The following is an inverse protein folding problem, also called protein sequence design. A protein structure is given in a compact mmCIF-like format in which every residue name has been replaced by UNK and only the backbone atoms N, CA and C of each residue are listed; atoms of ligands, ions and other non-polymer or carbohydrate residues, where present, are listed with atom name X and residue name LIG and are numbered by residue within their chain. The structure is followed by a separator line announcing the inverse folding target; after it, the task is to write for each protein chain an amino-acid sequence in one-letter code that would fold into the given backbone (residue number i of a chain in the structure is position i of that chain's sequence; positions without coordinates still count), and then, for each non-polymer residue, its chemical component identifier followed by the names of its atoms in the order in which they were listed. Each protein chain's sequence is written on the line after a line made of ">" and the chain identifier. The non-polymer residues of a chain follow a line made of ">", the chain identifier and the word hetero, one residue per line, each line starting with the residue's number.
data_IF_109188504517
#
_entry.id   IF_109188504517
#
_cell.length_a   1.000
_cell.length_b   1.000
_cell.length_c   1.000
_cell.angle_alpha   90.00
_cell.angle_beta   90.00
_cell.angle_gamma   90.00
#
_symmetry.space_group_name_H-M   'P 1'
#
loop_
_entity.id
_entity.type
_entity.pdbx_description
1 polymer ?
#
# COMPACT_ATOMS: atom_id res chain seq x y z
N UNK A 1 -5.43 6.30 35.32
CA UNK A 1 -4.02 5.57 34.45
C UNK A 1 -4.06 5.64 33.10
N UNK A 2 -5.27 5.29 32.51
CA UNK A 2 -5.29 5.64 31.21
C UNK A 2 -5.37 6.91 30.58
N UNK A 3 -5.66 7.94 30.54
CA UNK A 3 -5.49 9.18 29.82
C UNK A 3 -3.83 9.51 30.31
N UNK A 4 -2.86 9.23 31.61
CA UNK A 4 -1.59 9.73 31.54
C UNK A 4 -0.90 8.71 30.43
N UNK A 5 -1.11 7.58 30.32
CA UNK A 5 -0.37 6.79 29.28
C UNK A 5 -0.76 7.54 27.15
N UNK A 6 -2.25 7.58 27.17
CA UNK A 6 -2.39 8.96 25.50
C UNK A 6 -1.89 9.94 25.85
N UNK A 7 -1.74 10.85 26.90
CA UNK A 7 -0.46 11.75 26.89
C UNK A 7 0.30 11.71 26.51
N UNK A 8 1.29 10.99 27.09
CA UNK A 8 2.67 10.15 26.89
C UNK A 8 2.81 9.48 25.64
N UNK A 9 2.04 8.85 24.97
CA UNK A 9 1.74 8.50 23.78
C UNK A 9 1.77 9.68 22.31
N UNK A 10 1.12 10.67 22.72
CA UNK A 10 0.70 12.01 21.79
C UNK A 10 1.60 12.79 21.67
N UNK A 11 2.56 13.17 23.01
CA UNK A 11 4.36 13.36 22.79
C UNK A 11 5.08 12.86 22.21
N UNK A 12 5.35 11.28 22.23
CA UNK A 12 6.15 10.83 21.94
C UNK A 12 5.41 10.86 19.94
N UNK A 13 4.19 10.74 19.75
CA UNK A 13 3.98 11.20 18.43
C UNK A 13 4.41 12.62 17.79
N UNK A 14 3.86 13.22 18.44
CA UNK A 14 4.26 14.76 18.56
C UNK A 14 5.90 15.06 17.56
N UNK A 15 7.01 14.41 19.23
CA UNK A 15 7.99 14.19 18.55
C UNK A 15 8.38 13.49 17.41
N UNK A 16 8.16 12.25 16.55
CA UNK A 16 8.52 11.98 15.81
C UNK A 16 7.96 12.97 14.59
N UNK A 17 6.38 13.65 14.78
CA UNK A 17 6.04 14.09 13.61
C UNK A 17 7.23 15.43 13.37
N UNK A 18 7.14 16.22 14.37
CA UNK A 18 8.08 17.55 14.50
C UNK A 18 9.81 17.15 13.40
N UNK A 19 10.07 15.90 13.37
CA UNK A 19 11.55 15.78 13.28
C UNK A 19 11.05 15.70 11.49
N UNK A 20 9.94 15.18 10.99
CA UNK A 20 9.63 15.74 8.95
C UNK A 20 8.30 16.10 8.96
N UNK A 21 8.10 16.89 8.93
CA UNK A 21 6.89 18.02 9.12
C UNK A 21 6.18 18.14 7.62
N UNK A 22 7.24 17.91 6.32
CA UNK A 22 6.89 17.71 5.04
C UNK A 22 5.97 16.14 5.12
N UNK A 23 6.24 15.35 5.54
CA UNK A 23 5.67 14.30 6.23
C UNK A 23 3.89 14.23 5.70
N UNK A 24 3.95 15.00 6.32
CA UNK A 24 1.85 15.51 6.10
C UNK A 24 1.65 15.73 4.50
N UNK A 25 2.25 16.07 3.85
CA UNK A 25 1.93 16.72 2.47
C UNK A 25 2.29 15.03 2.00
N UNK A 26 3.24 14.41 1.82
CA UNK A 26 3.37 13.25 1.58
C UNK A 26 1.58 12.33 1.87
N UNK A 27 1.87 11.77 2.97
CA UNK A 27 0.25 11.64 3.23
C UNK A 27 -0.84 12.29 2.48
N UNK A 28 -1.22 13.24 2.36
CA UNK A 28 -2.54 13.76 1.88
C UNK A 28 -2.29 13.81 0.05
N UNK A 29 -1.11 13.41 -0.42
CA UNK A 29 -1.08 12.87 -1.54
C UNK A 29 -1.37 11.47 -1.64
N UNK A 30 -0.91 10.71 -0.45
CA UNK A 30 -1.71 8.95 -0.56
C UNK A 30 -2.92 9.08 -0.18
N UNK A 31 -3.55 10.23 0.82
CA UNK A 31 -4.89 9.80 0.71
C UNK A 31 -5.52 10.42 -0.51
N UNK A 32 -5.65 11.09 -1.38
CA UNK A 32 -5.94 11.80 -2.49
C UNK A 32 -5.83 10.69 -3.31
N UNK A 33 -5.10 10.02 -3.43
CA UNK A 33 -4.74 8.67 -4.49
C UNK A 33 -3.64 9.61 -5.89
N UNK A 34 -2.43 10.07 -5.34
CA UNK A 34 -1.51 10.72 -6.22
C UNK A 34 -0.22 9.78 -5.59
N UNK A 35 0.07 9.10 -5.46
CA UNK A 35 1.52 8.48 -5.26
C UNK A 35 1.61 7.90 -7.08
N UNK A 36 2.85 7.88 -7.47
CA UNK A 36 3.11 7.71 -8.86
C UNK A 36 2.53 8.96 -9.40
N UNK A 37 2.45 10.31 -8.91
CA UNK A 37 1.55 11.02 -9.85
C UNK A 37 0.06 10.67 -10.16
N UNK A 38 -0.16 9.92 -9.46
CA UNK A 38 -1.53 9.79 -9.82
C UNK A 38 -2.27 8.30 -10.73
N UNK A 39 -0.49 7.88 -11.11
CA UNK A 39 -0.67 6.47 -12.21
C UNK A 39 -1.14 5.16 -11.49
N UNK A 40 -2.79 4.77 -11.66
CA UNK A 40 -2.87 3.52 -10.92
C UNK A 40 -1.81 2.24 -11.24
N UNK A 41 -1.45 2.04 -12.61
CA UNK A 41 -1.17 1.12 -12.64
C UNK A 41 0.42 0.98 -12.17
N UNK A 42 1.10 2.33 -11.96
CA UNK A 42 2.32 2.29 -11.05
C UNK A 42 2.02 1.81 -9.97
N UNK A 43 0.77 1.87 -8.93
CA UNK A 43 0.94 1.64 -7.99
C UNK A 43 0.26 0.25 -7.42
N UNK A 44 -0.11 -0.74 -8.80
CA UNK A 44 -0.62 -1.72 -9.14
C UNK A 44 0.70 -2.04 -9.32
N UNK A 45 1.58 -2.37 -9.76
CA UNK A 45 2.74 -2.60 -10.04
C UNK A 45 3.70 -2.38 -8.78
N UNK A 46 3.46 -1.06 -8.18
CA UNK A 46 4.24 -1.07 -7.19
C UNK A 46 4.30 -1.73 -5.80
N UNK A 47 2.50 -2.56 -5.73
CA UNK A 47 2.07 -3.25 -4.51
C UNK A 47 2.59 -4.99 -4.93
N UNK A 48 2.08 -4.94 -5.97
CA UNK A 48 2.61 -6.31 -6.94
C UNK A 48 4.09 -7.16 -6.31
N UNK A 49 5.03 -5.71 -6.07
CA UNK A 49 5.99 -6.07 -6.11
C UNK A 49 6.83 -5.83 -4.56
N UNK A 50 5.85 -5.01 -3.82
CA UNK A 50 6.23 -5.17 -2.34
C UNK A 50 6.19 -6.52 -1.81
N UNK A 51 5.45 -7.34 -2.62
CA UNK A 51 4.90 -8.76 -1.97
C UNK A 51 5.66 -9.42 -1.80
N UNK A 52 7.30 -9.80 -2.25
CA UNK A 52 8.14 -10.56 -2.21
C UNK A 52 9.74 -10.38 -1.18
N UNK A 53 8.89 -9.35 -0.48
CA UNK A 53 9.90 -9.09 0.65
C UNK A 53 11.62 -8.30 0.66
N UNK A 54 11.37 -7.94 -0.59
CA UNK A 54 12.84 -7.56 -1.04
C UNK A 54 12.82 -5.69 -0.51
N UNK A 55 14.22 -5.16 -0.46
CA UNK A 55 13.75 -3.71 0.20
C UNK A 55 12.97 -2.71 -0.77
N UNK A 56 12.42 -2.64 -0.35
CA UNK A 56 11.49 -1.30 -0.91
C UNK A 56 12.41 -0.09 -1.70
N UNK A 57 13.39 0.70 -1.02
CA UNK A 57 13.95 1.68 -1.98
C UNK A 57 15.15 1.28 -3.01
N UNK A 58 15.82 0.15 -2.14
CA UNK A 58 16.51 -0.17 -3.48
C UNK A 58 16.22 -1.24 -4.55
N UNK A 59 15.13 -1.80 -4.40
CA UNK A 59 15.06 -3.25 -5.49
C UNK A 59 13.41 -2.88 -5.72
N UNK A 60 12.72 -2.20 -5.27
CA UNK A 60 11.25 -2.13 -6.02
C UNK A 60 11.39 -0.90 -6.51
N UNK A 61 11.07 0.54 -5.71
CA UNK A 61 11.06 1.40 -6.63
C UNK A 61 11.92 1.78 -8.16
N UNK A 62 13.53 1.46 -7.99
CA UNK A 62 13.91 1.47 -8.86
C UNK A 62 13.35 0.81 -10.02
N UNK A 63 12.92 -0.66 -9.47
CA UNK A 63 12.23 -1.44 -11.27
C UNK A 63 10.79 -0.98 -11.69
N UNK A 64 10.25 0.00 -10.49
CA UNK A 64 8.78 0.76 -10.71
C UNK A 64 9.02 1.90 -11.27
N UNK A 65 10.34 2.44 -11.13
CA UNK A 65 10.67 3.47 -12.23
C UNK A 65 11.21 3.33 -13.67
N UNK A 66 11.56 2.05 -13.73
CA UNK A 66 12.54 1.36 -15.08
C UNK A 66 10.91 0.85 -15.92
N UNK A 67 9.82 0.37 -15.23
CA UNK A 67 8.74 -0.21 -15.72
C UNK A 67 7.96 1.42 -16.28
N UNK A 68 7.79 2.38 -15.37
CA UNK A 68 6.87 3.95 -15.83
C UNK A 68 7.99 4.27 -16.70
N UNK A 69 9.19 4.38 -16.93
CA UNK A 69 9.90 4.88 -18.60
C UNK A 69 9.80 4.41 -19.67
N UNK A 70 9.85 2.46 -19.11
CA UNK A 70 9.55 1.85 -20.95
C UNK A 70 8.36 1.64 -21.04
N UNK A 71 6.93 2.17 -20.26
CA UNK A 71 5.89 1.30 -20.58
C UNK A 71 4.82 2.44 -20.61
N UNK A 72 4.99 3.32 -19.74
CA UNK A 72 3.88 4.17 -19.19
C UNK A 72 4.49 5.36 -19.84
N UNK A 73 5.55 5.84 -20.01
CA UNK A 73 6.14 7.26 -20.34
C UNK A 73 6.27 7.28 -22.21
N UNK A 74 6.33 5.63 -22.61
CA UNK A 74 6.45 5.78 -24.04
C UNK A 74 5.19 5.34 -24.66
N UNK A 75 3.77 5.24 -23.10
CA UNK A 75 2.62 5.21 -24.23
C UNK A 75 1.81 3.44 -24.48
N UNK A 76 2.94 2.34 -24.51
CA UNK A 76 2.53 1.58 -24.52
C UNK A 76 1.78 0.70 -23.29
N UNK A 77 1.42 1.48 -22.33
CA UNK A 77 0.44 1.21 -20.79
C UNK A 77 0.22 2.51 -20.33
N UNK A 78 -1.36 3.01 -20.84
CA UNK A 78 -2.20 4.07 -20.56
C UNK A 78 -2.73 3.98 -18.97
N UNK A 79 -3.77 2.85 -18.66
CA UNK A 79 -4.21 2.13 -18.04
C UNK A 79 -4.30 0.70 -17.68
N UNK A 80 -5.29 0.73 -16.83
CA UNK A 80 -5.33 -0.98 -15.88
C UNK A 80 -5.86 -2.15 -17.50
N UNK A 81 -6.30 -1.32 -18.03
CA UNK A 81 -6.49 -2.43 -19.33
C UNK A 81 -5.30 -2.87 -19.73
N UNK A 82 -4.41 -2.04 -20.70
CA UNK A 82 -3.82 -1.83 -21.37
C UNK A 82 -2.50 -2.72 -20.49
N UNK A 83 -2.53 -2.23 -18.67
CA UNK A 83 -1.80 -3.44 -18.14
C UNK A 83 -1.83 -4.82 -18.31
N UNK A 84 -3.43 -5.02 -18.37
CA UNK A 84 -3.94 -6.56 -18.63
C UNK A 84 -3.35 -7.76 -19.49
N UNK A 85 -3.18 -6.57 -20.79
CA UNK A 85 -3.13 -6.63 -22.14
C UNK A 85 -1.53 -6.44 -22.66
N UNK A 86 -0.73 -6.05 -21.66
CA UNK A 86 0.84 -6.16 -22.44
C UNK A 86 1.86 -7.51 -22.03
N UNK A 87 2.64 -7.92 -23.11
CA UNK A 87 3.04 -8.56 -23.09
C UNK A 87 4.18 -9.25 -22.38
N UNK A 88 3.69 -10.28 -21.55
CA UNK A 88 4.24 -10.83 -20.32
C UNK A 88 6.16 -10.98 -20.30
N UNK A 89 6.51 -11.05 -21.85
CA UNK A 89 8.02 -11.60 -21.98
C UNK A 89 8.65 -10.00 -21.76
N UNK A 90 8.18 -9.04 -22.07
CA UNK A 90 8.29 -7.58 -22.01
C UNK A 90 8.43 -7.02 -20.74
N UNK A 91 7.50 -7.99 -19.88
CA UNK A 91 7.46 -7.51 -17.85
C UNK A 91 8.51 -7.93 -17.79
N UNK A 92 8.68 -9.33 -17.80
CA UNK A 92 9.79 -9.79 -17.23
C UNK A 92 11.24 -9.60 -17.69
N UNK A 93 11.64 -8.54 -18.55
CA UNK A 93 12.98 -7.94 -18.27
C UNK A 93 12.86 -6.69 -17.42
N UNK A 94 11.73 -5.98 -17.12
CA UNK A 94 11.71 -5.39 -15.72
C UNK A 94 12.03 -6.55 -14.58
N UNK A 95 11.05 -7.20 -14.56
CA UNK A 95 10.88 -8.27 -13.50
C UNK A 95 10.89 -9.56 -13.42
N UNK A 96 12.09 -10.14 -13.14
CA UNK A 96 11.61 -11.72 -13.44
C UNK A 96 10.68 -12.38 -12.39
N UNK A 97 10.13 -11.62 -11.81
CA UNK A 97 8.88 -12.71 -10.66
C UNK A 97 7.86 -12.91 -11.59
N UNK A 98 7.47 -14.06 -12.49
CA UNK A 98 5.97 -13.87 -12.82
C UNK A 98 5.33 -13.74 -12.09
N UNK A 99 5.18 -14.51 -11.03
CA UNK A 99 4.20 -14.55 -9.94
C UNK A 99 3.41 -12.54 -9.47
N UNK A 100 4.66 -11.79 -9.08
CA UNK A 100 4.44 -10.60 -9.08
C UNK A 100 3.60 -9.88 -10.22
N UNK A 101 4.27 -10.43 -11.02
CA UNK A 101 3.32 -10.12 -12.50
C UNK A 101 1.67 -10.47 -13.16
N UNK A 102 1.20 -11.79 -12.59
CA UNK A 102 -0.04 -12.26 -12.34
C UNK A 102 -0.52 -11.63 -11.42
N UNK A 103 -0.24 -11.27 -9.97
CA UNK A 103 -1.01 -10.36 -9.00
C UNK A 103 -0.79 -8.97 -9.75
N UNK A 104 -0.22 -8.01 -10.15
CA UNK A 104 -0.52 -7.49 -11.02
C UNK A 104 -1.50 -7.06 -12.17
N UNK A 105 -1.37 -8.08 -13.12
CA UNK A 105 -2.54 -8.09 -13.55
C UNK A 105 -3.46 -8.43 -13.40
N UNK A 106 -3.92 -9.13 -12.63
CA UNK A 106 -5.24 -10.25 -11.85
C UNK A 106 -5.81 -8.58 -11.36
N UNK A 107 -5.23 -8.22 -10.17
CA UNK A 107 -5.23 -6.61 -9.79
C UNK A 107 -6.30 -5.43 -10.57
N UNK A 108 -5.30 -5.34 -12.35
CA UNK A 108 -5.58 -4.27 -12.83
C UNK A 108 -6.97 -5.37 -13.89
N UNK A 109 -6.98 -6.72 -13.54
CA UNK A 109 -8.39 -7.00 -14.14
C UNK A 109 -9.46 -6.65 -13.55
N UNK A 110 -9.26 -6.79 -12.72
CA UNK A 110 -10.49 -6.78 -11.51
C UNK A 110 -11.14 -5.67 -11.30
N UNK A 111 -10.22 -4.22 -11.30
CA UNK A 111 -10.27 -2.68 -11.00
C UNK A 111 -10.66 -2.13 -12.03
N UNK A 112 -9.91 -2.69 -13.54
CA UNK A 112 -10.48 -2.37 -14.89
C UNK A 112 -12.28 -2.48 -15.21
N UNK A 113 -12.70 -3.71 -14.28
CA UNK A 113 -14.55 -3.85 -14.49
C UNK A 113 -14.95 -2.53 -13.59
N UNK A 114 -14.57 -2.60 -12.46
CA UNK A 114 -15.63 -1.64 -11.55
C UNK A 114 -15.55 0.05 -11.88
N UNK A 115 -14.35 0.28 -12.90
CA UNK A 115 -14.54 1.75 -13.36
C UNK A 115 -13.98 2.09 -14.66
N UNK A 116 -14.03 2.63 -15.23
CA UNK A 116 -13.02 3.33 -16.86
C UNK A 116 -11.84 4.16 -16.40
N UNK A 117 -12.06 5.17 -15.36
CA UNK A 117 -11.23 5.74 -14.72
C UNK A 117 -10.65 4.91 -13.57
N UNK A 118 -9.45 4.75 -14.06
CA UNK A 118 -8.68 3.54 -12.68
C UNK A 118 -8.67 4.63 -11.61
N UNK A 119 -8.70 5.53 -11.03
CA UNK A 119 -8.65 6.82 -9.96
C UNK A 119 -10.12 5.77 -8.93
N UNK A 120 -10.96 6.39 -9.97
CA UNK A 120 -12.08 5.94 -8.92
C UNK A 120 -12.14 4.35 -8.48
N UNK A 121 -11.89 3.95 -9.97
CA UNK A 121 -11.98 1.76 -9.68
C UNK A 121 -11.07 1.91 -8.90
N UNK A 122 -10.05 2.01 -8.26
CA UNK A 122 -8.86 1.86 -7.06
C UNK A 122 -9.69 2.22 -5.40
N UNK A 123 -10.05 3.74 -5.53
CA UNK A 123 -10.84 4.39 -4.31
C UNK A 123 -12.48 3.52 -4.15
N UNK A 124 -12.87 3.27 -5.07
CA UNK A 124 -13.93 2.55 -4.78
C UNK A 124 -13.87 1.02 -4.10
N UNK A 125 -13.00 0.32 -4.58
CA UNK A 125 -12.45 -1.00 -4.49
C UNK A 125 -12.32 -0.54 -2.74
N UNK A 126 -10.84 -0.16 -2.94
CA UNK A 126 -10.46 0.47 -0.82
C UNK A 126 -10.64 1.10 -0.27
N UNK A 127 -11.82 1.75 -0.91
CA UNK A 127 -13.20 2.39 0.56
C UNK A 127 -14.02 1.20 0.88
N UNK A 128 -14.41 0.06 0.06
CA UNK A 128 -15.29 -0.96 0.48
C UNK A 128 -14.92 -2.69 0.78
N UNK A 129 -13.50 -2.54 1.01
CA UNK A 129 -12.65 -3.78 1.06
C UNK A 129 -12.47 -3.82 2.68
N UNK A 130 -13.09 -5.40 2.51
CA UNK A 130 -13.12 -5.93 4.34
C UNK A 130 -12.40 -6.10 4.93
N UNK A 131 -11.02 -5.46 5.89
CA UNK A 131 -10.22 -6.02 6.49
C UNK A 131 -10.02 -7.55 7.21
N UNK A 132 -11.56 -7.56 7.75
CA UNK A 132 -11.59 -8.85 8.73
C UNK A 132 -12.05 -9.90 7.29
N UNK A 133 -12.71 -10.15 6.28
CA UNK A 133 -13.23 -10.42 5.18
C UNK A 133 -11.85 -10.92 3.83
N UNK A 134 -11.17 -10.17 4.63
CA UNK A 134 -10.02 -9.98 2.71
C UNK A 134 -9.32 -11.27 2.07
N UNK A 135 -9.47 -12.15 2.31
CA UNK A 135 -9.41 -13.30 1.88
C UNK A 135 -10.79 -14.21 0.81
N UNK A 136 -11.82 -13.24 0.97
CA UNK A 136 -12.84 -13.61 0.36
C UNK A 136 -13.18 -12.05 -0.39
N UNK A 137 -12.00 -11.19 -0.67
CA UNK A 137 -12.30 -10.13 -1.33
C UNK A 137 -11.53 -10.85 -2.71
N UNK A 138 -12.08 -9.91 -3.73
CA UNK A 138 -11.67 -10.16 -5.16
C UNK A 138 -10.41 -9.68 -5.60
N UNK A 139 -9.59 -8.83 -4.81
CA UNK A 139 -8.23 -9.42 -4.65
C UNK A 139 -7.29 -9.71 -3.92
N UNK A 140 -8.05 -10.02 -2.71
CA UNK A 140 -6.92 -10.34 -1.12
C UNK A 140 -7.60 -11.74 -1.60
N UNK A 141 -8.07 -12.45 -2.48
CA UNK A 141 -8.22 -14.04 -2.90
C UNK A 141 -7.67 -14.32 -4.40
N UNK A 142 -6.90 -13.45 -4.89
CA UNK A 142 -5.69 -13.45 -5.46
C UNK A 142 -4.97 -14.24 -5.67
N UNK A 143 -4.44 -15.23 -6.04
CA UNK A 143 -2.79 -15.91 -5.40
C UNK A 143 -1.82 -15.08 -5.60
N UNK A 144 -0.80 -15.24 -4.34
CA UNK A 144 -0.02 -14.20 -4.14
C UNK A 144 -0.22 -12.91 -3.99
N UNK A 145 -1.58 -12.41 -3.48
CA UNK A 145 -1.74 -11.22 -2.70
C UNK A 145 -2.22 -11.58 -1.02
N UNK A 146 -0.89 -11.26 -0.35
CA UNK A 146 -0.69 -11.10 0.71
C UNK A 146 -1.74 -9.83 1.72
N UNK A 147 -1.53 -9.81 3.18
CA UNK A 147 -2.54 -9.10 3.99
C UNK A 147 -1.88 -7.71 3.43
N UNK A 148 -0.11 -7.67 3.35
CA UNK A 148 0.82 -6.58 2.93
C UNK A 148 0.15 -5.71 2.31
N UNK A 149 -0.08 -6.59 0.98
CA UNK A 149 0.17 -6.02 -0.52
C UNK A 149 -1.95 -5.58 -0.55
N UNK A 150 -2.15 -6.11 0.43
CA UNK A 150 -4.12 -5.75 0.02
C UNK A 150 -4.08 -4.62 1.09
N UNK A 151 -3.66 -4.33 2.31
CA UNK A 151 -3.61 -2.94 2.75
C UNK A 151 -2.72 -1.68 1.99
N UNK A 152 -1.82 -2.15 1.69
CA UNK A 152 -0.61 -1.43 0.69
C UNK A 152 -1.26 -0.68 -0.43
N UNK A 153 -1.80 -1.53 -1.11
CA UNK A 153 -3.58 -1.32 -1.98
C UNK A 153 -4.65 0.17 -1.09
N UNK A 154 -5.14 -0.63 -0.65
CA UNK A 154 -5.84 0.53 0.16
C UNK A 154 -5.28 1.63 0.70
N UNK A 155 -4.33 1.44 1.27
CA UNK A 155 -3.61 3.01 1.44
C UNK A 155 -3.20 3.37 0.19
N UNK A 156 -3.20 3.31 -0.79
CA UNK A 156 -2.69 3.95 -2.34
C UNK A 156 -4.02 4.05 -3.12
N UNK A 157 -5.11 3.84 -2.64
CA UNK A 157 -6.82 3.80 -2.98
C UNK A 157 -7.63 5.39 -2.08
N UNK A 158 -6.36 5.35 -1.27
CA UNK A 158 -6.86 6.80 -0.26
C UNK A 158 -7.66 6.51 0.91
N UNK A 159 -7.25 5.15 1.47
CA UNK A 159 -7.53 4.85 2.63
C UNK A 159 -6.76 5.27 3.56
N UNK A 160 -7.35 5.84 4.70
CA UNK A 160 -6.26 5.94 6.15
C UNK A 160 -5.75 4.74 7.37
N UNK A 161 -5.56 4.17 6.80
CA UNK A 161 -4.89 2.51 7.38
C UNK A 161 -3.52 2.71 6.93
N UNK A 162 -3.26 1.72 7.11
CA UNK A 162 -1.42 0.96 7.48
C UNK A 162 -1.16 -0.69 7.03
N UNK A 163 0.06 -0.48 6.42
CA UNK A 163 0.68 -2.22 6.26
C UNK A 163 1.40 -2.56 7.29
N UNK A 164 1.19 -3.66 7.76
CA UNK A 164 1.78 -4.61 9.03
C UNK A 164 2.82 -4.68 8.40
N UNK A 165 3.61 -4.07 7.78
CA UNK A 165 5.19 -4.45 7.39
C UNK A 165 5.72 -4.21 8.81
N UNK A 166 7.56 -5.59 8.77
CA UNK A 166 8.42 -5.12 9.86
C UNK A 166 9.10 -4.49 10.46
N UNK A 167 9.23 -3.19 9.61
CA UNK A 167 9.67 -2.02 9.96
C UNK A 167 8.40 -0.87 10.55
N UNK A 168 7.53 -0.50 9.85
CA UNK A 168 6.18 -0.45 10.93
C UNK A 168 5.81 -0.93 12.12
N UNK A 169 5.71 -1.95 12.03
CA UNK A 169 5.66 -2.91 13.79
C UNK A 169 6.52 -2.47 14.31
N UNK A 170 7.84 -2.34 13.97
CA UNK A 170 8.78 -2.05 14.94
C UNK A 170 8.73 -0.75 15.47
N UNK A 171 8.82 0.38 14.95
CA UNK A 171 8.57 1.91 15.19
C UNK A 171 7.46 2.12 15.68
N UNK A 172 5.89 1.65 15.52
CA UNK A 172 4.64 1.65 16.01
C UNK A 172 4.93 0.74 17.52
N UNK A 173 5.22 -0.48 17.49
CA UNK A 173 5.47 -1.03 19.10
C UNK A 173 6.63 -0.12 20.19
N UNK A 174 7.69 0.39 19.26
CA UNK A 174 8.41 0.95 20.58
C UNK A 174 7.71 2.09 20.81
N UNK A 175 6.82 3.36 19.99
CA UNK A 175 6.17 4.09 20.86
C UNK A 175 5.24 3.22 21.66
N UNK A 176 4.28 2.75 21.42
CA UNK A 176 3.60 1.55 22.66
C UNK A 176 4.50 1.72 23.96
N UNK A 177 5.45 0.74 23.83
CA UNK A 177 6.56 0.74 24.70
C UNK A 177 6.82 1.44 25.67
N UNK A 178 7.13 2.68 24.64
CA UNK A 178 7.62 4.15 25.37
C UNK A 178 6.36 4.91 25.94
N UNK A 179 5.41 4.39 25.85
CA UNK A 179 3.75 5.16 26.63
C UNK A 179 3.42 4.00 27.14
N UNK A 180 4.22 3.18 27.68
CA UNK A 180 3.53 1.86 28.80
C UNK A 180 2.40 1.12 28.10
N UNK A 181 2.32 1.19 27.02
CA UNK A 181 1.25 0.29 26.34
C UNK A 181 2.10 -1.01 26.12
N UNK A 182 1.04 -2.40 25.72
CA UNK A 182 1.85 -3.63 25.32
C UNK A 182 1.91 -3.42 23.54
N UNK A 183 3.20 -4.14 22.91
CA UNK A 183 3.56 -4.26 21.58
C UNK A 183 2.04 -5.25 21.11
N UNK A 184 1.46 -4.59 19.77
CA UNK A 184 0.70 -5.54 19.38
C UNK A 184 1.44 -6.26 17.92
N UNK A 185 1.55 -7.58 18.15
CA UNK A 185 1.84 -8.51 17.07
C UNK A 185 1.09 -9.17 15.65
N UNK A 186 -0.27 -9.71 16.49
CA UNK A 186 -1.04 -10.03 15.15
C UNK A 186 -1.30 -8.56 14.14
N UNK A 187 -1.14 -9.43 12.74
CA UNK A 187 -1.28 -7.96 12.02
C UNK A 187 -2.79 -7.49 11.37
N UNK A 188 -3.69 -8.44 12.35
CA UNK A 188 -5.19 -7.45 12.30
C UNK A 188 -5.16 -6.49 13.22
N UNK A 189 -4.91 -7.11 14.54
CA UNK A 189 -5.11 -6.17 15.58
C UNK A 189 -3.87 -4.88 15.72
N UNK A 190 -2.90 -5.18 15.39
CA UNK A 190 -1.88 -4.11 14.49
C UNK A 190 -2.74 -3.22 13.98
N UNK A 191 -3.02 -3.98 13.02
CA UNK A 191 -3.82 -2.69 11.79
C UNK A 191 -4.93 -1.74 12.36
N UNK A 192 -5.74 -2.27 13.05
CA UNK A 192 -6.63 -1.64 14.07
C UNK A 192 -6.42 -0.98 15.22
N UNK A 193 -5.27 -1.25 15.64
CA UNK A 193 -4.52 -0.24 17.14
C UNK A 193 -4.03 0.90 16.06
N UNK A 194 -3.47 0.96 15.22
CA UNK A 194 -3.12 2.03 14.31
C UNK A 194 -4.51 2.73 14.18
N UNK A 195 -5.09 2.45 13.57
CA UNK A 195 -6.27 3.14 13.08
C UNK A 195 -6.94 4.04 14.57
N UNK A 196 -7.15 3.03 15.40
CA UNK A 196 -7.49 3.70 16.97
C UNK A 196 -6.93 4.64 16.93
N UNK A 197 -5.21 4.99 16.97
CA UNK A 197 -4.64 5.71 17.54
C UNK A 197 -4.26 6.70 16.66
N UNK A 198 -4.79 6.80 15.18
CA UNK A 198 -5.16 8.33 14.59
C UNK A 198 -6.21 9.01 14.92
N UNK A 199 -7.04 8.59 15.71
CA UNK A 199 -8.50 9.03 16.14
C UNK A 199 -7.87 9.90 17.05
N UNK A 200 -7.32 9.71 18.36
CA UNK A 200 -6.95 10.50 19.21
C UNK A 200 -6.22 12.05 19.22
#
# INVERSE_FOLDING_TARGET
>A
MLNHKFEKLKQIIDDYMSKVPELKEYCNRCLRTERWGGNVALMVVDAAFTSIGLNYFTAVVPKVEEFRKNFIESGEIVNLKSLVEANLEKLLQIWRNKRSWMVAKNIAFYLSKLDNNDRIALRTWASTANLKKWREDPIGGIKGVGLITFQYLRMMGGVDTIMPDKIVKRVINDILVRAGMPPVNEDIAFIRKAEELAIQ
#
